data_IF_099490212905
#
_entry.id   IF_099490212905
#
_cell.length_a   1.000
_cell.length_b   1.000
_cell.length_c   1.000
_cell.angle_alpha   90.00
_cell.angle_beta   90.00
_cell.angle_gamma   90.00
#
_symmetry.space_group_name_H-M   'P 1'
#
loop_
_entity.id
_entity.type
_entity.pdbx_description
1 polymer ?
#
# COMPACT_ATOMS: atom_id res chain seq x y z
N UNK A 1 -89.21 4.63 -15.77
CA UNK A 1 -89.55 4.79 -17.02
C UNK A 1 -88.03 6.17 -16.99
N UNK A 2 -87.26 4.95 -17.96
CA UNK A 2 -86.54 5.73 -19.21
C UNK A 2 -85.47 6.82 -19.41
N UNK A 3 -84.35 6.97 -20.00
CA UNK A 3 -83.88 6.46 -20.81
C UNK A 3 -81.95 7.09 -20.99
N UNK A 4 -81.23 6.07 -21.39
CA UNK A 4 -80.21 5.95 -22.75
C UNK A 4 -79.77 7.32 -22.62
N UNK A 5 -78.44 7.08 -23.15
CA UNK A 5 -77.72 7.16 -24.39
C UNK A 5 -75.86 7.65 -24.27
N UNK A 6 -75.27 7.34 -24.99
CA UNK A 6 -73.98 6.58 -25.31
C UNK A 6 -73.34 7.59 -26.33
N UNK A 7 -71.85 7.48 -26.41
CA UNK A 7 -71.20 8.57 -27.49
C UNK A 7 -70.74 10.28 -27.42
N UNK A 8 -69.64 10.16 -28.02
CA UNK A 8 -68.41 9.73 -29.11
C UNK A 8 -67.39 10.83 -28.77
N UNK A 9 -65.96 10.94 -29.47
CA UNK A 9 -65.33 11.41 -30.27
C UNK A 9 -65.02 13.00 -30.06
N UNK A 10 -63.55 13.34 -29.74
CA UNK A 10 -62.85 14.16 -29.73
C UNK A 10 -61.79 14.55 -30.26
N UNK A 11 -62.14 15.35 -31.67
CA UNK A 11 -61.27 16.08 -32.20
C UNK A 11 -60.99 17.40 -32.32
N UNK A 12 -59.91 17.99 -32.38
CA UNK A 12 -59.33 18.97 -32.31
C UNK A 12 -57.56 19.17 -32.39
N UNK A 13 -56.94 18.98 -33.41
CA UNK A 13 -55.44 19.74 -32.99
C UNK A 13 -55.41 21.70 -33.56
N UNK A 14 -54.10 22.39 -33.51
CA UNK A 14 -54.02 23.18 -32.48
C UNK A 14 -54.18 24.71 -32.59
N UNK A 15 -53.55 25.43 -32.02
CA UNK A 15 -53.33 26.29 -32.14
C UNK A 15 -52.37 27.37 -30.81
N UNK A 16 -51.50 28.27 -31.94
CA UNK A 16 -50.14 28.77 -31.09
C UNK A 16 -50.71 29.84 -29.98
N UNK A 17 -49.63 30.39 -29.55
CA UNK A 17 -49.00 31.59 -29.29
C UNK A 17 -48.86 31.84 -27.59
N UNK A 18 -47.44 32.01 -27.44
CA UNK A 18 -46.94 33.16 -26.96
C UNK A 18 -45.93 33.09 -25.09
N UNK A 19 -45.04 33.47 -25.43
CA UNK A 19 -43.74 34.14 -24.42
C UNK A 19 -43.33 33.28 -23.52
N UNK A 20 -41.63 32.92 -23.85
CA UNK A 20 -40.35 32.93 -23.19
C UNK A 20 -40.24 33.84 -21.93
N UNK A 21 -39.21 33.49 -20.99
CA UNK A 21 -38.26 33.25 -21.48
C UNK A 21 -36.42 32.76 -21.02
N UNK A 22 -35.66 33.01 -20.82
CA UNK A 22 -34.33 32.61 -20.25
C UNK A 22 -33.88 31.25 -19.65
N UNK A 23 -32.08 30.49 -20.27
CA UNK A 23 -31.46 31.71 -19.82
C UNK A 23 -30.19 30.67 -20.79
N UNK A 24 -29.01 31.01 -21.38
CA UNK A 24 -28.50 30.46 -22.26
C UNK A 24 -27.08 29.57 -21.34
N UNK A 25 -26.53 28.52 -21.65
CA UNK A 25 -25.26 28.31 -20.98
C UNK A 25 -24.36 27.51 -22.41
N UNK A 26 -23.45 28.44 -22.76
CA UNK A 26 -22.19 28.39 -23.32
C UNK A 26 -21.56 26.60 -24.00
N UNK A 27 -21.38 26.27 -25.18
CA UNK A 27 -20.20 26.06 -25.24
C UNK A 27 -19.50 24.92 -26.02
N UNK A 28 -19.55 25.23 -27.46
CA UNK A 28 -19.69 24.37 -28.85
C UNK A 28 -18.59 23.25 -28.91
N UNK A 29 -19.13 22.15 -29.52
CA UNK A 29 -18.22 21.31 -29.91
C UNK A 29 -17.57 21.49 -30.87
N UNK A 30 -15.95 21.40 -30.68
CA UNK A 30 -14.80 20.98 -32.09
C UNK A 30 -14.89 19.77 -32.49
N UNK A 31 -15.66 19.78 -33.57
CA UNK A 31 -15.46 18.17 -34.33
C UNK A 31 -14.31 17.88 -34.66
N UNK A 32 -13.60 16.81 -34.92
CA UNK A 32 -12.17 16.24 -35.62
C UNK A 32 -12.74 15.80 -36.82
N UNK A 33 -12.10 16.18 -37.86
CA UNK A 33 -12.00 15.78 -39.14
C UNK A 33 -11.31 14.32 -39.38
N UNK A 34 -11.46 13.03 -40.22
CA UNK A 34 -11.15 12.26 -40.36
C UNK A 34 -10.66 12.06 -41.63
N UNK A 35 -9.41 11.73 -41.26
CA UNK A 35 -8.20 11.75 -43.01
C UNK A 35 -8.97 10.89 -44.10
N UNK A 36 -9.35 10.65 -44.90
CA UNK A 36 -9.32 9.81 -46.23
C UNK A 36 -8.25 9.66 -46.65
N UNK A 37 -8.45 7.89 -47.26
CA UNK A 37 -7.19 7.49 -48.28
C UNK A 37 -6.96 8.43 -49.11
N UNK A 38 -5.37 8.11 -49.39
CA UNK A 38 -4.99 8.53 -50.77
C UNK A 38 -4.58 7.35 -51.86
N UNK A 39 -4.80 7.60 -53.25
CA UNK A 39 -4.64 6.62 -54.35
C UNK A 39 -3.35 7.01 -54.52
N UNK A 40 -3.12 5.77 -55.52
CA UNK A 40 -1.69 5.96 -56.12
C UNK A 40 -1.06 6.88 -57.32
N UNK A 41 -0.09 7.33 -57.44
CA UNK A 41 0.78 7.47 -58.49
C UNK A 41 1.80 7.41 -58.38
N UNK A 42 2.67 6.84 -59.31
CA UNK A 42 4.08 6.15 -59.44
C UNK A 42 4.88 7.63 -59.95
N UNK A 43 5.97 7.64 -59.65
CA UNK A 43 7.00 8.05 -60.73
C UNK A 43 8.42 7.80 -59.66
N UNK A 44 9.28 6.47 -60.68
CA UNK A 44 10.42 6.48 -60.18
C UNK A 44 12.08 7.47 -61.04
N UNK A 45 12.54 8.32 -60.12
CA UNK A 45 14.28 7.81 -60.53
C UNK A 45 14.96 7.66 -59.42
N UNK A 46 16.21 7.74 -59.48
CA UNK A 46 17.21 6.77 -58.50
C UNK A 46 18.50 8.07 -58.45
N UNK A 47 18.72 7.81 -57.06
CA UNK A 47 20.32 7.79 -56.68
C UNK A 47 20.52 7.64 -55.16
N UNK A 48 21.78 7.26 -55.24
CA UNK A 48 22.62 6.38 -54.40
C UNK A 48 22.67 7.34 -52.63
N UNK A 49 23.48 6.38 -52.20
CA UNK A 49 22.99 6.19 -50.32
C UNK A 49 24.45 7.33 -49.14
N UNK A 50 24.40 8.06 -48.43
CA UNK A 50 25.21 8.47 -47.58
C UNK A 50 24.73 7.73 -45.73
N UNK A 51 25.62 6.89 -45.35
CA UNK A 51 25.22 6.12 -44.31
C UNK A 51 25.36 7.02 -43.08
N UNK A 52 24.55 7.54 -42.35
CA UNK A 52 24.30 7.62 -40.68
C UNK A 52 23.29 7.18 -39.74
N UNK A 53 23.93 6.15 -39.04
CA UNK A 53 23.31 6.15 -37.50
C UNK A 53 22.31 5.69 -38.07
N UNK A 54 21.71 4.21 -38.14
CA UNK A 54 20.23 4.17 -38.47
C UNK A 54 19.66 2.37 -36.84
N UNK A 55 20.73 2.36 -35.98
CA UNK A 55 20.36 1.29 -34.70
C UNK A 55 19.22 1.46 -34.11
N UNK A 56 19.61 3.21 -33.26
CA UNK A 56 18.74 3.99 -32.16
C UNK A 56 17.32 3.66 -32.09
N UNK A 57 16.85 3.99 -33.74
CA UNK A 57 15.30 4.67 -33.59
C UNK A 57 14.66 3.01 -33.52
N UNK A 58 15.18 1.97 -34.04
CA UNK A 58 14.59 0.88 -34.78
C UNK A 58 14.55 0.17 -33.10
N UNK A 59 15.30 -0.22 -32.18
CA UNK A 59 15.64 -0.31 -31.05
C UNK A 59 14.44 0.62 -29.95
N UNK A 60 14.30 1.28 -29.90
CA UNK A 60 13.28 2.16 -29.07
C UNK A 60 11.71 1.88 -29.59
N UNK A 61 11.97 1.88 -31.08
CA UNK A 61 10.56 1.68 -31.19
C UNK A 61 10.03 0.12 -31.07
N UNK A 62 11.19 -1.00 -30.91
CA UNK A 62 10.32 -2.19 -30.55
C UNK A 62 10.08 -2.18 -28.80
N UNK A 63 11.07 -1.37 -28.14
CA UNK A 63 10.70 -1.17 -26.85
C UNK A 63 9.37 -0.89 -26.89
N UNK A 64 8.91 0.22 -27.60
CA UNK A 64 7.79 0.96 -26.83
C UNK A 64 6.54 0.39 -27.56
N UNK A 65 6.53 -0.62 -28.55
CA UNK A 65 5.74 -1.64 -29.05
C UNK A 65 5.52 -2.79 -28.10
N UNK A 66 6.52 -3.34 -27.80
CA UNK A 66 6.61 -4.36 -26.53
C UNK A 66 5.15 -4.07 -25.62
N UNK A 67 6.00 -2.41 -24.87
CA UNK A 67 5.29 -2.10 -23.51
C UNK A 67 3.78 -1.43 -23.97
N UNK A 68 3.34 -0.89 -25.33
CA UNK A 68 2.04 -1.15 -25.61
C UNK A 68 1.13 -2.39 -25.98
N UNK A 69 2.20 -3.81 -26.10
CA UNK A 69 1.13 -4.55 -26.26
C UNK A 69 1.21 -5.38 -25.61
N UNK A 70 2.08 -5.51 -23.98
CA UNK A 70 1.96 -5.70 -22.47
C UNK A 70 0.54 -4.99 -21.68
N UNK A 71 0.75 -3.77 -22.18
CA UNK A 71 -0.66 -2.79 -22.04
C UNK A 71 -1.94 -3.24 -22.32
N UNK A 72 -2.08 -3.49 -23.30
CA UNK A 72 -3.25 -4.39 -24.27
C UNK A 72 -3.87 -5.49 -23.87
N UNK A 73 -2.86 -6.00 -23.54
CA UNK A 73 -2.68 -7.40 -22.93
C UNK A 73 -3.42 -7.28 -21.03
N UNK A 74 -3.50 -6.44 -20.55
CA UNK A 74 -3.70 -6.08 -19.50
C UNK A 74 -5.25 -5.75 -19.81
N UNK A 75 -5.81 -6.11 -18.29
CA UNK A 75 -7.50 -5.70 -17.92
C UNK A 75 -7.94 -4.16 -17.97
N UNK A 76 -6.84 -3.47 -18.07
CA UNK A 76 -7.19 -1.74 -17.83
C UNK A 76 -7.94 -1.80 -19.04
N UNK A 77 -9.18 -0.46 -18.63
CA UNK A 77 -9.39 0.11 -19.47
C UNK A 77 -9.37 1.49 -20.47
N UNK A 78 -8.64 0.75 -21.96
CA UNK A 78 -8.29 1.97 -22.99
C UNK A 78 -9.03 2.71 -23.03
N UNK A 79 -10.24 2.71 -23.42
CA UNK A 79 -11.27 3.51 -23.95
C UNK A 79 -12.65 3.50 -23.03
N UNK A 80 -13.45 5.06 -22.88
CA UNK A 80 -14.75 4.13 -22.66
C UNK A 80 -15.67 3.53 -23.54
N UNK A 81 -16.36 2.48 -23.37
CA UNK A 81 -16.80 1.66 -24.39
C UNK A 81 -18.24 1.87 -23.69
N UNK A 82 -19.48 2.20 -24.95
CA UNK A 82 -20.94 2.20 -24.66
C UNK A 82 -21.52 0.82 -24.20
N UNK A 83 -22.43 0.77 -23.73
CA UNK A 83 -23.24 -0.94 -23.60
C UNK A 83 -23.65 -0.93 -25.26
N UNK A 84 -23.18 -2.08 -25.54
CA UNK A 84 -24.10 -2.48 -27.16
C UNK A 84 -22.36 -2.34 -28.41
N UNK A 85 -21.91 -1.81 -27.70
CA UNK A 85 -20.24 -1.95 -29.01
C UNK A 85 -19.74 -3.01 -28.96
N UNK A 86 -18.69 -3.64 -29.76
CA UNK A 86 -18.57 -4.76 -29.88
C UNK A 86 -16.86 -4.25 -29.07
N UNK A 87 -16.80 -5.62 -28.10
CA UNK A 87 -14.92 -5.43 -27.40
C UNK A 87 -13.90 -4.98 -28.55
N UNK A 88 -13.14 -4.25 -28.44
CA UNK A 88 -11.81 -3.93 -28.93
C UNK A 88 -11.19 -4.75 -29.12
N UNK A 89 -10.35 -4.97 -30.35
CA UNK A 89 -9.22 -6.29 -30.77
C UNK A 89 -8.30 -5.58 -29.69
N UNK A 90 -7.04 -6.41 -29.82
CA UNK A 90 -5.67 -5.43 -29.38
C UNK A 90 -5.29 -4.87 -30.45
N UNK A 91 -5.22 -5.20 -31.59
CA UNK A 91 -4.45 -4.23 -32.54
C UNK A 91 -5.50 -2.82 -32.22
N UNK A 92 -6.48 -2.55 -32.33
CA UNK A 92 -7.12 -1.32 -32.24
C UNK A 92 -7.03 -0.76 -30.50
N UNK A 93 -6.40 -1.41 -29.76
CA UNK A 93 -6.51 -0.91 -28.35
C UNK A 93 -4.75 -0.60 -28.34
N UNK A 94 -3.80 -1.64 -28.93
CA UNK A 94 -2.69 -0.74 -29.13
C UNK A 94 -2.33 0.52 -29.67
N UNK A 95 -3.11 0.71 -31.07
CA UNK A 95 -3.49 2.35 -31.60
C UNK A 95 -3.78 3.00 -31.40
N UNK A 96 -4.51 2.78 -30.39
CA UNK A 96 -5.37 4.22 -29.36
C UNK A 96 -3.96 3.95 -28.08
N UNK A 97 -3.32 3.43 -27.94
CA UNK A 97 -2.66 3.71 -26.61
C UNK A 97 -1.64 4.19 -27.20
N UNK A 98 -0.58 4.16 -28.52
CA UNK A 98 0.21 4.32 -29.41
C UNK A 98 0.11 5.74 -29.28
N UNK A 99 -1.42 6.35 -30.10
CA UNK A 99 -1.68 7.94 -29.96
C UNK A 99 -1.22 8.35 -28.74
N UNK A 100 -2.06 7.94 -27.68
CA UNK A 100 -1.97 8.38 -26.53
C UNK A 100 -0.48 8.41 -25.72
N UNK A 101 0.35 7.95 -26.02
CA UNK A 101 2.00 7.83 -26.01
C UNK A 101 2.39 8.46 -26.42
N UNK A 102 2.14 9.05 -27.84
CA UNK A 102 2.93 10.51 -28.28
C UNK A 102 2.49 11.38 -28.45
N UNK A 103 0.97 11.70 -27.86
CA UNK A 103 0.40 12.99 -27.87
C UNK A 103 0.55 13.11 -26.19
N UNK A 104 0.34 12.88 -25.75
CA UNK A 104 0.25 12.74 -23.85
C UNK A 104 0.85 12.23 -23.27
N UNK A 105 2.12 12.02 -22.70
CA UNK A 105 3.25 10.34 -22.16
C UNK A 105 2.48 10.63 -20.84
N UNK A 106 2.59 11.57 -20.87
CA UNK A 106 2.10 11.71 -18.50
C UNK A 106 1.13 11.31 -18.42
N UNK A 107 -0.01 11.38 -18.94
CA UNK A 107 -1.37 10.75 -18.80
C UNK A 107 -1.72 9.77 -19.43
N UNK A 108 -0.59 9.17 -20.30
CA UNK A 108 -0.46 7.35 -20.26
C UNK A 108 -0.01 6.90 -19.23
N UNK A 109 0.74 7.76 -18.75
CA UNK A 109 1.98 6.98 -17.46
C UNK A 109 0.73 7.20 -16.19
N UNK A 110 0.23 8.23 -16.03
CA UNK A 110 -0.57 8.02 -14.93
C UNK A 110 -1.87 7.10 -15.33
N UNK A 111 -2.71 6.86 -16.03
CA UNK A 111 -3.06 5.76 -16.35
C UNK A 111 -2.78 4.51 -16.62
N UNK A 112 -1.75 3.88 -16.75
CA UNK A 112 -1.50 2.67 -17.55
C UNK A 112 -0.11 2.33 -16.46
N UNK A 113 -0.23 3.16 -15.39
CA UNK A 113 1.28 2.60 -14.66
C UNK A 113 1.13 1.17 -13.95
N UNK A 114 -0.05 0.67 -13.54
CA UNK A 114 -0.65 -0.65 -12.94
C UNK A 114 -0.59 -1.72 -13.71
N UNK A 115 -0.09 -1.39 -15.43
CA UNK A 115 0.23 -2.45 -16.06
C UNK A 115 1.36 -2.34 -16.83
N UNK A 116 2.47 -1.04 -16.23
CA UNK A 116 3.73 -1.91 -16.72
C UNK A 116 4.72 -2.10 -15.87
N UNK A 117 5.80 -3.08 -16.88
CA UNK A 117 6.78 -3.64 -16.32
C UNK A 117 7.59 -2.70 -15.87
N UNK A 118 8.99 -3.00 -14.83
CA UNK A 118 10.24 -2.39 -14.94
C UNK A 118 11.24 -2.23 -16.10
N UNK A 119 10.97 -3.47 -17.04
CA UNK A 119 12.03 -3.27 -18.43
C UNK A 119 11.12 -2.38 -19.53
N UNK A 120 9.75 -1.79 -19.58
CA UNK A 120 9.25 -0.72 -19.98
C UNK A 120 9.21 0.83 -19.28
N UNK A 121 10.07 0.96 -18.57
CA UNK A 121 10.88 2.29 -17.50
C UNK A 121 11.34 2.71 -18.69
N UNK A 122 12.39 2.28 -19.43
CA UNK A 122 13.28 2.66 -19.89
C UNK A 122 12.34 3.57 -21.04
N UNK A 123 11.10 3.47 -21.91
CA UNK A 123 10.55 4.02 -22.94
C UNK A 123 10.47 5.26 -22.34
N UNK A 124 10.18 5.89 -20.90
CA UNK A 124 9.83 7.32 -20.70
C UNK A 124 11.03 8.28 -20.40
N UNK A 125 12.49 7.20 -21.10
CA UNK A 125 13.22 8.14 -20.42
C UNK A 125 13.64 9.84 -21.28
N UNK A 126 12.50 10.10 -22.45
CA UNK A 126 12.22 11.40 -22.75
C UNK A 126 11.42 12.22 -21.61
N UNK A 127 11.00 11.37 -20.33
CA UNK A 127 10.16 12.20 -19.53
C UNK A 127 10.75 13.23 -18.34
N UNK A 128 12.25 12.27 -18.13
CA UNK A 128 13.30 12.02 -17.39
C UNK A 128 13.69 13.89 -16.60
N UNK A 129 12.89 14.02 -15.70
CA UNK A 129 13.45 15.54 -15.05
C UNK A 129 11.84 16.50 -14.47
N UNK A 130 10.75 15.65 -15.03
CA UNK A 130 9.19 16.23 -14.69
C UNK A 130 9.03 15.00 -13.01
N UNK A 131 8.97 15.72 -12.36
CA UNK A 131 8.62 14.87 -10.83
C UNK A 131 7.55 14.29 -11.10
N UNK A 132 6.03 14.30 -11.58
CA UNK A 132 4.89 13.55 -11.79
C UNK A 132 5.40 12.27 -12.56
N UNK A 133 6.39 12.33 -13.97
CA UNK A 133 6.48 11.15 -14.41
C UNK A 133 7.46 10.16 -13.48
N UNK A 134 8.62 10.83 -12.87
CA UNK A 134 9.56 10.32 -11.65
C UNK A 134 8.53 9.63 -10.78
N UNK A 135 7.51 10.03 -10.29
CA UNK A 135 6.88 9.60 -9.11
C UNK A 135 6.19 8.03 -9.52
N UNK A 136 5.33 8.31 -11.07
CA UNK A 136 5.24 7.22 -11.48
C UNK A 136 5.68 6.03 -11.95
N UNK A 137 6.74 6.12 -12.58
CA UNK A 137 8.01 5.35 -12.90
C UNK A 137 8.70 4.77 -11.26
N UNK A 138 8.98 5.36 -9.98
CA UNK A 138 9.27 4.45 -9.03
C UNK A 138 8.05 3.90 -8.71
N UNK A 139 6.82 4.07 -8.71
CA UNK A 139 5.71 3.57 -8.56
C UNK A 139 5.49 1.71 -8.81
N UNK A 140 5.91 2.08 -10.71
CA UNK A 140 5.78 0.85 -11.43
C UNK A 140 7.26 0.03 -10.78
N UNK A 141 8.39 0.84 -10.41
CA UNK A 141 9.39 0.05 -10.06
C UNK A 141 8.84 -0.65 -8.44
N UNK A 142 8.20 -0.07 -7.75
CA UNK A 142 7.87 -0.68 -6.77
C UNK A 142 7.11 -1.65 -6.46
N UNK A 143 5.93 -1.42 -7.71
CA UNK A 143 5.31 -2.95 -7.91
C UNK A 143 5.91 -4.31 -8.04
N UNK A 144 7.18 -3.94 -9.35
CA UNK A 144 7.78 -5.40 -9.61
C UNK A 144 8.94 -5.54 -8.55
N UNK A 145 9.03 -4.74 -7.16
CA UNK A 145 9.66 -5.29 -6.02
C UNK A 145 8.36 -5.77 -5.79
N UNK A 146 7.34 -5.27 -5.50
CA UNK A 146 6.72 -6.41 -4.14
C UNK A 146 6.18 -7.61 -4.49
N UNK A 147 6.85 -8.38 -3.61
CA UNK A 147 6.01 -9.74 -3.37
C UNK A 147 4.77 -9.82 -3.50
N UNK A 148 4.50 -10.92 -4.43
CA UNK A 148 2.92 -11.57 -4.84
C UNK A 148 1.79 -11.36 -3.40
N UNK A 149 1.26 -11.08 -3.04
CA UNK A 149 0.12 -11.14 -2.08
C UNK A 149 0.03 -12.65 -1.22
N UNK A 150 -0.08 -13.62 -2.18
CA UNK A 150 0.27 -15.20 -1.41
C UNK A 150 1.48 -15.37 -1.19
N UNK A 151 2.74 -14.78 -1.55
CA UNK A 151 3.94 -14.86 -0.60
C UNK A 151 3.86 -14.48 0.47
N UNK A 152 3.47 -13.42 0.57
CA UNK A 152 3.16 -12.49 1.86
C UNK A 152 2.82 -12.85 2.71
N UNK A 153 1.60 -13.33 2.00
CA UNK A 153 0.44 -14.40 3.21
C UNK A 153 0.78 -15.57 3.68
N UNK A 154 2.22 -16.40 2.85
CA UNK A 154 2.97 -17.68 3.64
C UNK A 154 3.53 -17.33 4.46
N UNK A 155 4.43 -16.19 3.96
CA UNK A 155 5.93 -15.53 5.09
C UNK A 155 5.01 -15.41 5.83
N UNK A 156 4.22 -14.31 6.11
CA UNK A 156 3.32 -14.36 7.36
C UNK A 156 3.22 -15.61 8.38
N UNK A 157 2.43 -16.17 7.46
CA UNK A 157 1.68 -17.59 7.94
C UNK A 157 2.82 -18.39 9.04
N UNK A 158 4.38 -18.52 7.83
CA UNK A 158 4.93 -19.54 8.39
C UNK A 158 5.77 -18.44 10.06
N UNK A 159 5.96 -17.09 10.09
CA UNK A 159 6.57 -16.18 10.77
C UNK A 159 5.62 -16.38 11.91
N UNK A 160 3.95 -16.60 11.77
CA UNK A 160 3.01 -16.59 12.88
C UNK A 160 2.45 -18.24 13.56
N UNK A 161 3.56 -19.20 12.92
CA UNK A 161 3.99 -20.68 13.50
C UNK A 161 5.13 -20.79 14.63
N UNK A 162 5.97 -20.13 13.76
CA UNK A 162 7.24 -19.03 14.71
C UNK A 162 7.05 -19.02 15.95
N UNK A 163 6.19 -17.69 15.41
CA UNK A 163 5.34 -16.07 16.96
C UNK A 163 5.07 -17.73 18.48
N UNK A 164 4.30 -18.36 17.74
CA UNK A 164 4.04 -19.59 18.58
C UNK A 164 4.67 -19.66 19.27
N UNK A 165 5.89 -20.43 18.74
CA UNK A 165 6.78 -21.27 19.10
C UNK A 165 7.49 -20.35 20.04
N UNK A 166 7.66 -19.23 19.78
CA UNK A 166 8.78 -18.99 20.73
C UNK A 166 7.76 -17.99 21.44
N UNK A 167 6.32 -17.99 21.93
CA UNK A 167 5.34 -17.67 23.03
C UNK A 167 5.90 -18.20 23.93
N UNK A 168 5.86 -19.42 23.43
CA UNK A 168 5.49 -20.49 24.18
C UNK A 168 6.75 -21.28 24.55
N UNK A 169 8.05 -21.06 24.53
CA UNK A 169 9.52 -20.84 24.97
C UNK A 169 9.56 -19.81 25.97
N UNK A 170 8.90 -18.63 26.27
CA UNK A 170 8.88 -17.58 26.63
C UNK A 170 10.31 -16.66 26.93
N UNK A 171 11.04 -17.08 26.13
CA UNK A 171 12.61 -16.64 26.49
C UNK A 171 12.88 -15.23 25.68
N UNK A 172 12.32 -15.68 24.17
CA UNK A 172 12.73 -14.56 23.01
C UNK A 172 11.23 -13.07 23.12
N UNK A 173 10.39 -13.39 23.84
CA UNK A 173 9.38 -12.39 23.99
C UNK A 173 9.17 -11.90 25.35
N UNK A 174 10.30 -12.47 26.41
CA UNK A 174 10.36 -11.89 27.46
C UNK A 174 10.67 -10.43 27.83
N UNK A 175 9.49 -9.90 28.62
CA UNK A 175 10.22 -8.54 29.25
C UNK A 175 11.35 -7.65 28.50
N UNK A 176 12.68 -8.56 29.10
CA UNK A 176 13.91 -8.11 28.76
C UNK A 176 14.36 -8.10 27.85
N UNK A 177 14.07 -9.19 27.13
CA UNK A 177 14.86 -9.34 25.65
C UNK A 177 13.94 -8.44 24.72
N UNK A 178 12.39 -8.08 24.84
CA UNK A 178 11.96 -7.38 23.97
C UNK A 178 12.35 -6.08 24.18
N UNK A 179 13.01 -5.58 25.65
CA UNK A 179 13.96 -3.98 25.73
C UNK A 179 14.56 -3.85 25.19
N UNK A 180 15.81 -5.27 25.15
CA UNK A 180 17.23 -4.95 24.26
C UNK A 180 16.96 -4.96 23.13
N UNK A 181 16.00 -5.36 22.40
CA UNK A 181 15.67 -5.49 20.93
C UNK A 181 14.79 -3.71 20.32
N UNK A 182 13.93 -3.33 20.98
CA UNK A 182 13.33 -2.38 20.70
C UNK A 182 13.31 -1.46 22.33
N UNK A 183 14.49 -0.78 22.51
CA UNK A 183 15.00 0.35 23.53
C UNK A 183 13.72 1.72 23.40
N UNK A 184 13.76 2.36 22.50
CA UNK A 184 13.01 3.33 22.08
C UNK A 184 11.08 3.05 22.96
N UNK A 185 10.80 1.83 21.85
CA UNK A 185 9.52 1.65 22.28
C UNK A 185 9.03 1.09 23.40
N UNK A 186 10.14 -0.01 24.09
CA UNK A 186 9.78 -0.06 25.56
C UNK A 186 9.96 1.38 26.32
N UNK A 187 10.93 2.54 26.69
CA UNK A 187 10.95 3.45 26.79
C UNK A 187 9.28 3.92 26.78
N UNK A 188 8.95 4.85 25.75
CA UNK A 188 7.90 5.09 25.20
C UNK A 188 6.46 4.45 25.82
N UNK A 189 6.29 2.87 25.92
CA UNK A 189 5.57 2.37 26.40
C UNK A 189 5.30 1.81 27.91
N UNK A 190 6.59 1.39 28.63
CA UNK A 190 6.36 0.68 29.79
C UNK A 190 7.89 1.87 30.64
N UNK A 191 8.80 1.84 30.05
CA UNK A 191 10.03 2.61 30.50
C UNK A 191 9.88 3.98 31.39
N UNK A 192 8.71 4.76 31.17
CA UNK A 192 8.78 5.88 31.38
C UNK A 192 7.72 6.08 32.32
N UNK A 193 6.76 5.09 32.90
CA UNK A 193 5.93 4.80 33.90
C UNK A 193 5.98 3.78 34.91
N UNK A 194 7.70 3.22 34.72
CA UNK A 194 8.02 2.51 36.08
C UNK A 194 8.66 3.26 37.33
N UNK A 195 7.89 2.85 38.39
CA UNK A 195 8.49 3.62 39.36
C UNK A 195 10.00 3.08 40.00
N UNK A 196 10.34 3.84 41.18
CA UNK A 196 12.02 3.42 41.25
C UNK A 196 12.06 2.11 41.80
N UNK A 197 11.22 1.63 42.39
CA UNK A 197 10.69 0.70 43.38
C UNK A 197 11.10 -0.64 42.31
N UNK A 198 9.96 -0.53 41.38
CA UNK A 198 10.20 -1.40 39.94
C UNK A 198 11.79 -2.15 39.33
N UNK A 199 11.82 -0.46 39.31
CA UNK A 199 13.94 -0.38 38.82
C UNK A 199 14.23 -1.09 39.62
N UNK A 200 14.31 -0.99 40.55
CA UNK A 200 15.07 -1.60 41.85
C UNK A 200 15.25 -3.11 41.75
N UNK A 201 13.62 -3.60 41.83
CA UNK A 201 13.92 -4.96 41.82
C UNK A 201 14.22 -5.67 40.05
N UNK A 202 14.48 -4.89 39.21
CA UNK A 202 15.13 -5.51 37.72
C UNK A 202 16.77 -5.46 37.91
N UNK A 203 17.76 -4.87 38.93
CA UNK A 203 18.63 -5.29 39.17
C UNK A 203 18.94 -6.95 40.46
N UNK A 204 19.74 -7.49 39.88
CA UNK A 204 19.49 -8.91 40.10
C UNK A 204 20.00 -8.80 42.08
N UNK A 205 19.05 -8.24 42.62
CA UNK A 205 19.16 -8.49 44.16
C UNK A 205 20.12 -10.08 44.16
N UNK A 206 21.00 -10.59 44.96
CA UNK A 206 21.48 -11.65 45.25
C UNK A 206 20.41 -12.89 46.20
N UNK A 207 20.41 -13.57 45.34
CA UNK A 207 19.32 -14.41 45.98
C UNK A 207 19.93 -15.22 46.96
N UNK A 208 19.77 -15.34 48.40
CA UNK A 208 19.91 -16.04 49.10
C UNK A 208 19.89 -16.99 48.92
N UNK A 209 20.75 -18.62 49.03
CA UNK A 209 20.72 -19.68 48.67
C UNK A 209 19.93 -20.46 48.71
N UNK A 210 19.16 -21.21 47.91
CA UNK A 210 18.22 -22.41 48.02
C UNK A 210 18.99 -23.45 49.15
N UNK A 211 18.09 -23.82 50.29
CA UNK A 211 18.40 -24.40 51.08
C UNK A 211 18.89 -26.44 50.42
N UNK A 212 19.64 -26.69 50.66
CA UNK A 212 20.06 -28.17 50.23
C UNK A 212 21.53 -28.28 48.51
N UNK A 213 21.51 -26.89 48.40
CA UNK A 213 22.50 -27.03 47.41
C UNK A 213 24.07 -26.71 47.85
N UNK A 214 25.31 -27.18 47.49
CA UNK A 214 26.72 -27.20 48.23
C UNK A 214 27.12 -25.27 47.13
N UNK A 215 26.32 -24.41 47.93
CA UNK A 215 26.79 -23.29 48.08
C UNK A 215 28.12 -22.68 47.30
N UNK A 216 27.74 -21.72 45.95
CA UNK A 216 28.41 -20.65 45.37
C UNK A 216 27.13 -19.96 45.37
N UNK A 217 26.76 -18.99 46.20
CA UNK A 217 26.35 -18.00 45.93
C UNK A 217 27.02 -16.77 45.80
N UNK A 218 26.69 -16.47 44.58
CA UNK A 218 27.42 -14.89 44.08
C UNK A 218 26.84 -15.19 42.86
N UNK A 219 25.82 -13.94 42.27
CA UNK A 219 26.17 -13.30 41.16
C UNK A 219 27.48 -12.80 40.69
N UNK A 220 28.55 -13.70 40.74
CA UNK A 220 29.83 -13.67 40.22
C UNK A 220 29.87 -11.63 39.54
N UNK A 221 31.03 -11.15 40.17
CA UNK A 221 31.76 -10.09 40.05
C UNK A 221 31.30 -9.75 38.31
N UNK A 222 31.66 -10.88 37.29
CA UNK A 222 31.35 -10.65 36.14
C UNK A 222 30.07 -10.99 35.58
N UNK A 223 29.50 -11.29 36.20
CA UNK A 223 27.52 -10.59 35.59
C UNK A 223 27.26 -10.17 36.23
N UNK A 224 27.34 -8.87 37.41
CA UNK A 224 27.26 -7.77 37.37
C UNK A 224 28.03 -6.78 36.21
N UNK A 225 29.22 -7.04 35.97
CA UNK A 225 29.70 -6.30 35.20
C UNK A 225 29.36 -6.41 33.57
N UNK A 226 29.06 -7.79 33.14
CA UNK A 226 28.19 -8.31 32.23
C UNK A 226 27.31 -6.99 32.00
N UNK A 227 26.08 -7.53 33.18
CA UNK A 227 25.14 -6.38 33.00
C UNK A 227 25.09 -5.05 32.77
N UNK A 228 25.94 -4.45 33.58
CA UNK A 228 26.52 -3.02 33.38
C UNK A 228 27.01 -2.27 32.09
N UNK A 229 27.62 -3.65 31.35
CA UNK A 229 27.91 -2.92 29.84
C UNK A 229 26.81 -3.19 28.64
N UNK A 230 25.75 -4.17 29.25
CA UNK A 230 24.77 -4.56 28.98
C UNK A 230 23.97 -3.20 28.82
N UNK A 231 23.59 -3.13 29.59
CA UNK A 231 22.76 -1.84 30.08
C UNK A 231 23.34 -0.43 30.03
N UNK A 232 24.42 -0.17 29.80
CA UNK A 232 25.63 1.07 28.98
C UNK A 232 25.11 1.08 27.67
N UNK A 233 25.46 0.08 26.79
CA UNK A 233 25.01 -0.70 25.60
C UNK A 233 23.63 -0.10 25.38
N UNK A 234 22.60 -0.65 25.95
CA UNK A 234 20.82 -0.35 25.70
C UNK A 234 20.49 1.10 26.06
N UNK A 235 21.37 1.99 27.12
CA UNK A 235 21.03 3.72 26.77
C UNK A 235 21.78 4.25 25.91
N UNK A 236 22.86 3.81 25.49
CA UNK A 236 23.81 4.76 24.31
C UNK A 236 22.79 4.63 22.85
N UNK A 237 22.38 2.97 22.83
CA UNK A 237 21.55 2.66 21.43
C UNK A 237 20.04 3.52 21.85
N UNK A 238 19.13 3.45 23.18
CA UNK A 238 17.82 4.50 23.37
C UNK A 238 18.46 6.02 22.89
N UNK A 239 18.88 6.32 23.44
CA UNK A 239 19.80 7.59 23.42
C UNK A 239 19.69 8.41 21.64
N UNK A 240 20.56 7.48 21.39
CA UNK A 240 20.72 7.64 20.15
C UNK A 240 19.42 7.45 18.65
N UNK A 241 18.45 6.70 19.21
CA UNK A 241 17.22 6.30 18.72
C UNK A 241 16.38 7.48 19.08
N UNK A 242 16.46 8.30 19.97
CA UNK A 242 15.60 9.24 20.58
C UNK A 242 15.86 10.91 19.65
N UNK A 243 17.18 10.64 19.46
CA UNK A 243 18.15 11.61 19.00
C UNK A 243 17.59 11.89 16.86
N UNK A 244 17.29 10.58 16.79
CA UNK A 244 17.18 10.27 15.50
C UNK A 244 15.67 10.82 15.70
N UNK A 245 14.78 10.08 16.19
CA UNK A 245 13.44 10.16 16.19
C UNK A 245 13.28 12.41 16.48
N UNK A 246 13.45 12.72 17.35
CA UNK A 246 13.73 14.14 17.26
C UNK A 246 14.28 14.67 16.26
N UNK A 247 15.55 14.70 15.75
CA UNK A 247 15.82 15.41 14.35
C UNK A 247 14.99 14.85 13.07
N UNK A 248 14.52 14.19 13.08
CA UNK A 248 12.85 13.94 11.97
C UNK A 248 11.90 14.79 12.66
N UNK A 249 11.49 15.00 13.92
CA UNK A 249 10.37 15.55 14.17
C UNK A 249 11.24 17.46 13.93
N UNK A 250 11.74 17.65 14.23
CA UNK A 250 12.50 18.74 13.69
C UNK A 250 12.50 19.41 11.93
N UNK A 251 12.77 18.21 10.98
CA UNK A 251 12.86 18.24 9.73
C UNK A 251 11.58 18.63 9.44
N UNK A 252 10.23 17.97 10.03
CA UNK A 252 9.13 18.25 9.80
C UNK A 252 8.14 19.38 10.20
N UNK A 253 8.44 20.11 11.48
CA UNK A 253 8.36 21.27 11.47
C UNK A 253 8.81 22.41 10.58
N UNK A 254 9.93 22.01 10.23
CA UNK A 254 10.82 22.86 9.26
C UNK A 254 10.29 23.34 8.09
N UNK A 255 9.39 22.27 7.65
CA UNK A 255 8.79 22.18 6.03
C UNK A 255 7.32 22.81 6.19
N UNK A 256 6.59 22.50 7.84
CA UNK A 256 5.34 23.86 8.16
C UNK A 256 5.34 24.98 8.61
N UNK A 257 5.94 25.65 7.78
CA UNK A 257 6.19 27.11 7.59
C UNK A 257 4.90 27.52 6.94
N UNK A 258 3.69 27.79 8.04
CA UNK A 258 1.83 27.87 7.37
C UNK A 258 1.74 29.14 8.95
N UNK A 259 2.34 29.89 8.78
CA UNK A 259 1.33 31.20 9.48
C UNK A 259 0.03 30.94 10.60
N UNK A 260 0.16 30.24 12.07
CA UNK A 260 -0.75 30.37 12.89
C UNK A 260 -0.34 31.06 14.21
N UNK A 261 -0.26 32.14 14.33
CA UNK A 261 0.04 32.50 15.74
C UNK A 261 -1.10 32.08 16.93
N UNK A 262 -0.68 31.68 17.77
CA UNK A 262 -0.95 31.88 19.23
C UNK A 262 -2.46 31.14 19.56
N UNK A 263 -2.34 29.83 20.11
CA UNK A 263 -2.57 29.11 21.25
C UNK A 263 -1.39 28.37 22.27
N UNK A 264 -0.94 29.42 22.98
CA UNK A 264 -0.44 28.94 24.00
C UNK A 264 -1.33 28.25 24.92
N UNK A 265 -1.93 26.86 24.64
CA UNK A 265 -2.69 26.52 25.60
C UNK A 265 -2.51 25.74 26.43
N UNK A 266 -1.56 26.09 27.62
CA UNK A 266 -1.56 25.45 28.53
C UNK A 266 -0.79 23.70 28.90
N UNK A 267 0.60 24.13 28.56
CA UNK A 267 1.06 22.49 29.17
C UNK A 267 1.02 22.36 30.20
N UNK A 268 0.03 22.15 31.02
CA UNK A 268 -0.36 21.32 32.08
C UNK A 268 -0.01 19.50 31.83
N UNK A 269 1.35 19.43 31.45
CA UNK A 269 1.61 18.53 31.37
C UNK A 269 1.85 17.54 32.54
N UNK A 270 0.74 17.65 33.24
CA UNK A 270 0.70 16.83 34.41
C UNK A 270 0.90 15.37 34.04
N UNK A 271 1.91 14.89 33.91
CA UNK A 271 2.09 13.10 34.01
C UNK A 271 1.18 12.58 34.45
N UNK A 272 -0.39 12.15 34.08
CA UNK A 272 -1.19 11.69 34.50
C UNK A 272 -0.44 9.90 34.56
N UNK A 273 0.02 9.95 35.89
CA UNK A 273 0.88 8.54 35.86
C UNK A 273 -0.59 7.41 36.01
N UNK A 274 -0.29 6.42 34.71
CA UNK A 274 -1.07 5.70 34.18
C UNK A 274 -1.45 4.76 35.73
N UNK A 275 -2.94 4.48 35.88
CA UNK A 275 -2.80 3.55 36.66
C UNK A 275 -3.04 2.36 36.49
N UNK A 276 -2.77 1.26 37.32
CA UNK A 276 -2.41 -0.45 37.60
C UNK A 276 -2.96 -0.93 36.02
N UNK A 277 -4.04 -0.42 35.66
CA UNK A 277 -5.02 -1.12 34.90
C UNK A 277 -4.20 -0.69 33.39
N UNK A 278 -4.01 0.76 33.46
CA UNK A 278 -3.58 1.27 31.85
C UNK A 278 -1.97 1.22 31.72
N UNK A 279 -1.36 0.92 32.53
CA UNK A 279 -0.16 0.20 32.72
C UNK A 279 -0.32 -1.38 32.43
N UNK A 280 -1.07 -2.09 32.52
CA UNK A 280 -1.27 -3.25 31.62
C UNK A 280 -1.41 -3.20 30.59
N UNK A 281 -2.47 -2.65 29.88
CA UNK A 281 -3.02 -1.92 28.67
C UNK A 281 -1.71 -1.76 27.80
N UNK A 282 -0.45 -0.47 28.39
CA UNK A 282 0.40 -0.09 27.59
C UNK A 282 1.20 -1.00 27.43
N UNK A 283 1.56 -2.49 28.62
CA UNK A 283 2.39 -3.53 28.38
C UNK A 283 1.96 -4.67 27.03
N UNK A 284 0.52 -4.64 27.08
CA UNK A 284 -0.45 -5.70 25.97
C UNK A 284 0.06 -5.08 24.85
N UNK A 285 -0.17 -3.45 24.61
CA UNK A 285 -0.11 -2.89 23.49
C UNK A 285 1.63 -3.00 22.63
N UNK A 286 2.42 -3.10 23.79
CA UNK A 286 3.70 -2.85 23.67
C UNK A 286 4.45 -4.29 23.12
N UNK A 287 3.57 -5.60 23.68
CA UNK A 287 3.85 -6.74 23.38
C UNK A 287 3.40 -6.97 22.37
N UNK A 288 2.04 -6.65 21.51
CA UNK A 288 1.59 -6.67 20.45
C UNK A 288 2.08 -5.96 19.44
N UNK A 289 2.59 -4.26 19.57
CA UNK A 289 3.68 -4.05 18.53
C UNK A 289 4.96 -4.95 18.11
N UNK A 290 5.56 -5.25 19.27
CA UNK A 290 6.58 -6.17 19.20
C UNK A 290 6.28 -7.78 18.07
N UNK A 291 5.26 -8.23 18.39
CA UNK A 291 4.77 -9.42 17.48
C UNK A 291 4.56 -8.76 16.21
N UNK A 292 3.47 -8.20 16.17
CA UNK A 292 3.98 -7.49 14.67
C UNK A 292 5.13 -7.02 13.76
N UNK A 293 6.19 -6.61 15.06
CA UNK A 293 7.22 -6.21 13.63
C UNK A 293 7.94 -7.77 13.45
N UNK A 294 7.25 -8.31 14.73
CA UNK A 294 8.27 -10.12 14.12
C UNK A 294 7.50 -10.59 13.10
N UNK A 295 5.89 -10.39 12.93
CA UNK A 295 5.28 -10.89 11.27
C UNK A 295 5.63 -9.92 10.58
N UNK A 296 5.90 -8.53 10.49
CA UNK A 296 6.51 -7.98 8.96
C UNK A 296 7.57 -8.53 8.41
N UNK A 297 8.52 -9.06 9.53
CA UNK A 297 10.16 -8.77 8.67
C UNK A 297 11.01 -7.92 9.88
N UNK A 298 10.43 -7.30 10.74
CA UNK A 298 11.15 -5.38 10.80
C UNK A 298 12.03 -6.02 12.14
N UNK A 299 12.06 -7.36 12.53
CA UNK A 299 12.88 -7.36 14.26
C UNK A 299 14.22 -7.47 13.30
N UNK A 300 15.34 -6.67 13.35
CA UNK A 300 16.71 -6.50 12.92
C UNK A 300 17.44 -7.79 13.86
N UNK A 301 17.31 -8.03 15.07
CA UNK A 301 17.78 -8.84 15.72
C UNK A 301 17.00 -10.27 15.47
N UNK A 302 16.62 -10.40 14.83
CA UNK A 302 16.31 -12.44 14.37
C UNK A 302 16.74 -12.35 12.72
N UNK A 303 17.26 -13.93 13.00
CA UNK A 303 17.06 -14.09 12.16
C UNK A 303 16.61 -14.63 11.17
N UNK A 304 15.44 -14.35 10.58
CA UNK A 304 14.38 -14.65 9.76
C UNK A 304 14.55 -15.76 8.13
N UNK A 305 16.00 -16.09 8.18
CA UNK A 305 16.18 -16.99 7.06
C UNK A 305 15.79 -18.57 7.84
N UNK A 306 16.25 -18.77 8.99
CA UNK A 306 15.23 -19.98 9.72
C UNK A 306 13.79 -20.08 9.22
N UNK A 307 13.20 -19.03 9.68
CA UNK A 307 11.82 -19.60 9.57
C UNK A 307 10.79 -19.53 7.93
N UNK A 308 11.20 -17.86 7.09
CA UNK A 308 10.94 -18.04 6.10
C UNK A 308 11.32 -18.78 4.92
N UNK A 309 12.48 -19.86 4.79
CA UNK A 309 12.77 -20.82 4.15
C UNK A 309 12.67 -22.56 4.52
N UNK A 310 11.93 -22.22 5.72
CA UNK A 310 11.55 -23.73 6.26
C UNK A 310 9.90 -24.05 6.06
N UNK A 311 10.31 -25.42 5.44
CA UNK A 311 8.43 -25.73 5.00
C UNK A 311 7.78 -26.28 6.27
N UNK A 312 8.46 -26.70 7.35
CA UNK A 312 7.65 -27.10 8.31
C UNK A 312 6.69 -26.31 8.86
N UNK A 313 7.07 -24.59 9.28
CA UNK A 313 6.24 -23.92 9.25
C UNK A 313 5.35 -23.57 8.97
N UNK A 314 4.78 -24.31 7.10
CA UNK A 314 3.69 -23.89 6.41
C UNK A 314 2.65 -24.70 7.47
N UNK A 315 1.73 -23.92 8.49
CA UNK A 315 0.52 -24.27 8.58
C UNK A 315 -0.39 -24.97 7.76
N UNK A 316 -0.86 -25.95 7.64
CA UNK A 316 -1.53 -26.18 6.52
C UNK A 316 -3.23 -26.08 6.75
N UNK A 317 -3.20 -25.68 8.22
CA UNK A 317 -4.85 -25.80 8.58
C UNK A 317 -5.23 -23.92 7.95
N UNK A 318 -4.09 -23.51 8.79
CA UNK A 318 -4.25 -21.87 8.74
C UNK A 318 -4.24 -21.19 7.25
N UNK A 319 -3.80 -22.60 5.94
CA UNK A 319 -3.74 -22.21 4.41
C UNK A 319 -5.22 -22.53 3.93
N UNK A 320 -5.63 -23.77 4.40
CA UNK A 320 -6.96 -23.71 4.41
C UNK A 320 -8.34 -23.16 4.60
N UNK A 321 -8.25 -22.31 6.03
CA UNK A 321 -8.60 -21.17 6.26
C UNK A 321 -8.89 -20.45 5.18
N UNK A 322 -7.28 -19.70 5.15
CA UNK A 322 -7.34 -18.95 4.07
C UNK A 322 -7.93 -18.82 2.66
N UNK A 323 -7.82 -20.28 2.27
CA UNK A 323 -8.58 -20.70 0.86
C UNK A 323 -10.06 -20.28 0.97
N UNK A 324 -10.57 -20.86 1.73
CA UNK A 324 -12.21 -21.40 2.44
C UNK A 324 -12.50 -19.41 2.32
N UNK A 325 -11.60 -18.43 3.52
CA UNK A 325 -12.79 -17.45 3.33
C UNK A 325 -12.29 -16.65 1.76
N UNK A 326 -11.13 -16.50 1.42
CA UNK A 326 -10.74 -16.25 -0.01
C UNK A 326 -12.22 -16.39 -0.80
N UNK A 327 -12.79 -17.96 -0.69
CA UNK A 327 -13.70 -18.37 -1.86
C UNK A 327 -14.98 -17.64 -1.10
N UNK A 328 -15.40 -17.31 0.04
CA UNK A 328 -16.84 -16.94 0.35
C UNK A 328 -16.20 -15.01 0.05
N UNK A 329 -15.20 -14.13 0.45
CA UNK A 329 -14.84 -13.10 -0.46
C UNK A 329 -15.09 -12.87 -1.46
N UNK A 330 -14.93 -14.17 -1.96
CA UNK A 330 -15.22 -13.49 -3.98
C UNK A 330 -16.52 -14.05 -4.55
N UNK A 331 -17.28 -14.84 -3.51
CA UNK A 331 -19.03 -15.08 -3.96
C UNK A 331 -19.24 -13.93 -3.51
N UNK A 332 -19.52 -13.02 -4.68
CA UNK A 332 -20.73 -11.45 -4.48
C UNK A 332 -22.08 -12.16 -4.24
N UNK A 333 -22.95 -11.86 -3.04
CA UNK A 333 -24.44 -12.58 -2.92
C UNK A 333 -25.12 -11.85 -4.30
N UNK A 334 -25.39 -13.14 -4.85
CA UNK A 334 -26.46 -12.73 -6.08
C UNK A 334 -27.61 -12.71 -5.66
N UNK A 335 -27.94 -10.88 -5.77
CA UNK A 335 -29.29 -10.49 -5.55
C UNK A 335 -30.30 -11.35 -5.73
N UNK A 336 -31.04 -11.83 -4.58
CA UNK A 336 -32.55 -12.53 -4.58
C UNK A 336 -33.23 -12.54 -5.47
N UNK A 337 -33.50 -12.85 -6.79
CA UNK A 337 -34.94 -12.50 -7.74
C UNK A 337 -35.81 -11.60 -6.46
N UNK A 338 -36.26 -10.65 -6.75
CA UNK A 338 -37.10 -9.97 -5.84
C UNK A 338 -38.44 -10.61 -6.22
N UNK A 339 -39.46 -11.51 -5.38
CA UNK A 339 -40.57 -11.98 -5.55
C UNK A 339 -41.17 -10.89 -6.40
N UNK A 340 -41.79 -11.24 -7.80
CA UNK A 340 -42.72 -10.45 -8.74
C UNK A 340 -43.93 -10.70 -7.91
N UNK A 341 -44.60 -9.58 -7.54
CA UNK A 341 -45.88 -9.15 -6.65
C UNK A 341 -46.55 -9.39 -8.24
N UNK A 342 -47.39 -10.80 -8.00
CA UNK A 342 -48.75 -11.09 -8.82
C UNK A 342 -49.90 -9.95 -8.32
N UNK A 343 -50.02 -9.19 -9.28
CA UNK A 343 -51.22 -8.16 -8.94
C UNK A 343 -52.22 -8.61 -9.41
N UNK A 344 -53.11 -9.49 -8.86
CA UNK A 344 -54.52 -9.40 -9.08
C UNK A 344 -55.48 -8.70 -8.78
#
# INVERSE_FOLDING_TARGET
MEAVAAAAAKAKEPNEGCMEPRTGHWGELNQIPVPSKPQDIVKVMESTPEALDSDTPRTENAAVSAMLHAVAASRLPVCSQQQGEPDLTEQEKVAILSQLYHEKPLVFLERFCTGLREEHLACFGHLRGDHRADFYCAEVARQGTAQPRALRTRLRNRRYAALRELIQGGEYFSDEQMRFRAPLLYEQYIGQYLTQEELSTRTPVPQPPRPGSPSNPTCPLSDLLLQSYQERELQQRLLQQQEEEEACLEEEEEEEDSDEEDQESSKDSEACVPDSEEKLILREEFTSRMHQRFLDGKDGDFDYSTVDNNPDFDNLDIVARDEEERYFDEEEPEDAPSPELDRD
#
